data_IF_386038997140
#
_entry.id   IF_386038997140
#
_cell.length_a   1.000
_cell.length_b   1.000
_cell.length_c   1.000
_cell.angle_alpha   90.00
_cell.angle_beta   90.00
_cell.angle_gamma   90.00
#
_symmetry.space_group_name_H-M   'P 1'
#
loop_
_entity.id
_entity.type
_entity.pdbx_description
1 polymer ?
#
# COMPACT_ATOMS: atom_id res chain seq x y z
N UNK A 1 16.53 6.31 -23.40
CA UNK A 1 14.59 6.02 -22.36
C UNK A 1 15.13 4.18 -22.08
N UNK A 2 14.72 4.01 -21.32
CA UNK A 2 14.77 2.39 -21.31
C UNK A 2 13.69 1.95 -21.06
N UNK A 3 12.96 1.33 -22.31
CA UNK A 3 11.44 0.33 -22.14
C UNK A 3 11.78 -0.74 -21.50
N UNK A 4 10.76 -1.52 -20.06
CA UNK A 4 10.94 -2.59 -20.00
C UNK A 4 10.27 -3.20 -20.34
N UNK A 5 10.27 -4.59 -20.64
CA UNK A 5 9.14 -5.45 -21.57
C UNK A 5 8.47 -6.62 -20.22
N UNK A 6 7.38 -6.42 -20.22
CA UNK A 6 6.40 -6.81 -19.41
C UNK A 6 5.62 -8.26 -20.28
N UNK A 7 5.61 -9.05 -19.77
CA UNK A 7 5.03 -10.49 -20.71
C UNK A 7 4.27 -11.09 -19.87
N UNK A 8 2.84 -10.91 -20.66
CA UNK A 8 1.43 -11.42 -20.28
C UNK A 8 1.32 -12.74 -20.66
N UNK A 9 1.53 -13.60 -19.37
CA UNK A 9 1.13 -15.17 -19.99
C UNK A 9 0.07 -15.42 -20.03
N UNK A 10 -1.36 -14.89 -19.83
CA UNK A 10 -2.28 -14.78 -20.37
C UNK A 10 -2.81 -14.75 -21.79
N UNK A 11 -2.15 -13.79 -22.17
CA UNK A 11 -2.22 -13.11 -23.71
C UNK A 11 -0.70 -13.91 -24.36
N UNK A 12 0.20 -14.41 -24.02
CA UNK A 12 1.21 -14.89 -24.96
C UNK A 12 1.86 -13.61 -25.17
N UNK A 13 2.04 -12.39 -24.75
CA UNK A 13 2.17 -11.19 -25.78
C UNK A 13 3.12 -10.27 -24.84
N UNK A 14 4.34 -9.73 -24.82
CA UNK A 14 5.29 -8.77 -24.76
C UNK A 14 4.70 -7.58 -25.17
N UNK A 15 4.70 -6.41 -24.07
CA UNK A 15 4.27 -5.15 -24.03
C UNK A 15 5.60 -4.45 -23.68
N UNK A 16 5.95 -3.40 -24.04
CA UNK A 16 7.14 -2.76 -23.73
C UNK A 16 6.20 -1.23 -22.83
N UNK A 17 6.32 -1.34 -21.40
CA UNK A 17 5.68 -0.08 -20.58
C UNK A 17 7.20 0.66 -19.87
N UNK A 18 7.12 1.69 -20.69
CA UNK A 18 7.76 2.59 -20.49
C UNK A 18 7.97 3.17 -19.00
N UNK A 19 8.36 3.42 -18.23
CA UNK A 19 9.31 3.29 -16.69
C UNK A 19 9.46 5.14 -16.52
N UNK A 20 8.66 5.65 -17.06
CA UNK A 20 8.93 7.61 -16.86
C UNK A 20 9.61 7.70 -15.35
N UNK A 21 10.22 8.80 -15.32
CA UNK A 21 10.99 9.50 -14.22
C UNK A 21 9.70 9.70 -12.68
N UNK A 22 8.72 10.32 -13.73
CA UNK A 22 7.52 10.77 -12.71
C UNK A 22 6.96 8.81 -11.82
N UNK A 23 6.80 8.13 -12.77
CA UNK A 23 6.22 6.53 -12.63
C UNK A 23 7.37 6.16 -10.90
N UNK A 24 8.86 6.39 -11.73
CA UNK A 24 9.94 6.04 -10.54
C UNK A 24 10.23 6.74 -9.40
N UNK A 25 9.72 8.18 -9.49
CA UNK A 25 9.84 9.09 -8.14
C UNK A 25 8.52 8.46 -7.10
N UNK A 26 7.59 8.17 -7.87
CA UNK A 26 6.46 7.91 -7.17
C UNK A 26 6.19 6.51 -6.39
N UNK A 27 6.90 5.50 -6.85
CA UNK A 27 7.36 4.26 -6.38
C UNK A 27 8.08 4.26 -5.23
N UNK A 28 8.97 5.29 -5.41
CA UNK A 28 10.34 5.47 -4.31
C UNK A 28 9.61 6.38 -3.16
N UNK A 29 8.98 7.08 -3.51
CA UNK A 29 8.01 7.66 -2.32
C UNK A 29 6.98 6.95 -1.80
N UNK A 30 6.91 5.91 -2.53
CA UNK A 30 5.52 4.96 -1.86
C UNK A 30 6.44 3.97 -0.71
N UNK A 31 7.56 3.54 -1.32
CA UNK A 31 8.00 2.79 -0.78
C UNK A 31 8.65 3.27 0.26
N UNK A 32 9.34 4.44 0.61
CA UNK A 32 9.84 5.22 1.90
C UNK A 32 8.34 5.30 2.85
N UNK A 33 7.51 5.78 2.00
CA UNK A 33 6.28 5.36 3.46
C UNK A 33 5.71 4.22 3.94
N UNK A 34 6.01 2.71 3.25
CA UNK A 34 6.08 1.75 3.71
C UNK A 34 7.07 1.64 4.60
N UNK A 35 8.23 1.82 4.33
CA UNK A 35 9.14 1.77 5.34
C UNK A 35 9.05 2.56 6.97
N UNK A 36 8.43 3.49 6.77
CA UNK A 36 8.42 4.94 7.75
C UNK A 36 7.15 3.84 8.60
N UNK A 37 6.43 3.67 7.99
CA UNK A 37 4.89 2.80 8.78
C UNK A 37 5.28 1.56 9.32
N UNK A 38 6.46 1.05 8.76
CA UNK A 38 7.40 -0.68 9.72
C UNK A 38 7.87 -0.53 10.67
N UNK A 39 8.94 0.89 10.69
CA UNK A 39 9.64 1.42 11.26
C UNK A 39 9.21 2.35 12.49
N UNK A 40 7.79 2.75 12.32
CA UNK A 40 7.20 3.22 13.48
C UNK A 40 6.27 2.65 14.18
N UNK A 41 5.90 1.46 13.93
CA UNK A 41 4.92 0.40 14.08
C UNK A 41 3.15 1.10 14.08
N UNK A 42 3.00 2.22 13.31
CA UNK A 42 1.71 3.07 12.99
C UNK A 42 1.54 2.88 11.83
N UNK A 43 -0.17 2.07 12.32
CA UNK A 43 -0.79 1.69 10.77
C UNK A 43 -1.27 2.61 9.89
N UNK A 44 -1.70 2.72 8.41
CA UNK A 44 -1.39 3.57 8.03
C UNK A 44 -3.57 4.62 7.93
N UNK A 45 -3.58 5.47 7.56
CA UNK A 45 -5.35 6.14 7.88
C UNK A 45 -5.62 4.45 6.32
N UNK A 46 -7.05 4.91 6.94
CA UNK A 46 -8.05 3.67 6.06
C UNK A 46 -7.84 4.47 4.84
N UNK A 47 -8.12 3.44 3.62
CA UNK A 47 -8.48 3.68 2.30
C UNK A 47 -9.97 4.14 2.14
N UNK A 48 -9.57 5.13 1.14
CA UNK A 48 -10.94 6.18 0.56
C UNK A 48 -11.68 5.26 -0.10
N UNK A 49 -11.32 4.13 -0.64
CA UNK A 49 -12.30 2.64 -1.33
C UNK A 49 -12.15 1.98 -0.61
N UNK A 50 -13.37 1.21 0.73
CA UNK A 50 -13.17 -0.10 0.63
C UNK A 50 -13.58 -1.02 -0.33
N UNK A 51 -13.62 -0.99 -1.61
CA UNK A 51 -13.41 -1.78 -2.62
C UNK A 51 -11.82 -2.79 -2.53
N UNK A 52 -11.09 -2.01 -2.34
CA UNK A 52 -9.73 -2.49 -1.75
C UNK A 52 -9.71 -3.67 -0.94
N UNK A 53 -10.38 -3.62 0.13
CA UNK A 53 -10.38 -4.39 1.55
C UNK A 53 -11.11 -5.89 0.80
N UNK A 54 -11.96 -6.16 -0.29
CA UNK A 54 -12.20 -7.57 -0.74
C UNK A 54 -11.77 -8.17 -0.54
N UNK A 55 -10.42 -8.24 -1.57
CA UNK A 55 -9.55 -8.69 -2.31
C UNK A 55 -8.00 -8.74 -1.36
N UNK A 56 -8.48 -8.07 -0.11
CA UNK A 56 -7.09 -7.94 0.79
C UNK A 56 -7.17 -8.89 1.91
N UNK A 57 -5.88 -9.62 1.76
CA UNK A 57 -5.47 -10.67 2.88
C UNK A 57 -5.45 -10.29 4.25
N UNK A 58 -5.33 -8.96 4.41
CA UNK A 58 -5.25 -8.64 6.00
C UNK A 58 -6.56 -7.80 6.06
N UNK A 59 -7.37 -7.81 5.55
CA UNK A 59 -8.82 -7.36 5.86
C UNK A 59 -9.49 -7.43 7.64
N UNK A 60 -8.89 -8.28 8.12
CA UNK A 60 -9.28 -8.96 9.23
C UNK A 60 -8.11 -8.63 10.63
N UNK A 61 -7.21 -8.24 9.84
CA UNK A 61 -6.25 -7.42 10.74
C UNK A 61 -5.61 -5.96 10.25
N UNK A 62 -6.73 -5.47 9.68
CA UNK A 62 -5.95 -4.00 9.23
C UNK A 62 -7.07 -3.13 10.51
N UNK A 63 -6.54 -1.73 10.03
CA UNK A 63 -7.15 -0.17 10.42
C UNK A 63 -8.85 -0.43 10.07
N UNK A 64 -9.19 -1.67 9.84
CA UNK A 64 -11.18 -1.59 9.42
C UNK A 64 -11.74 -1.97 10.62
N UNK A 65 -11.29 -2.49 11.57
CA UNK A 65 -11.95 -3.13 12.75
C UNK A 65 -11.73 -1.84 14.20
N UNK A 66 -12.80 -1.29 13.83
CA UNK A 66 -13.23 -0.58 15.33
C UNK A 66 -12.94 -1.05 16.50
N UNK A 67 -11.65 -1.36 16.82
CA UNK A 67 -10.82 -1.56 18.28
C UNK A 67 -11.25 -0.08 18.54
N UNK A 68 -12.03 -0.06 19.65
CA UNK A 68 -12.27 1.80 20.12
C UNK A 68 -12.22 2.42 19.42
N UNK A 69 -13.53 3.73 19.86
CA UNK A 69 -13.96 5.19 19.05
C UNK A 69 -13.07 5.64 19.30
N UNK A 70 -12.33 6.59 18.58
CA UNK A 70 -11.50 8.03 18.26
C UNK A 70 -9.49 7.44 18.31
N UNK A 71 -8.59 6.45 17.40
CA UNK A 71 -7.92 6.82 17.08
C UNK A 71 -6.70 8.46 17.19
N UNK A 72 -7.45 9.34 17.39
CA UNK A 72 -6.66 10.61 17.70
C UNK A 72 -6.22 10.74 19.39
N UNK A 73 -5.81 10.19 20.03
CA UNK A 73 -5.64 9.57 21.57
C UNK A 73 -4.49 7.86 21.48
N UNK A 74 -3.64 8.18 22.05
CA UNK A 74 -2.44 7.51 21.74
C UNK A 74 -2.63 6.18 22.56
N UNK A 75 -2.32 5.30 22.36
CA UNK A 75 -1.93 4.12 23.26
C UNK A 75 -1.55 4.66 24.50
N UNK A 76 -2.72 4.20 25.26
CA UNK A 76 -2.71 4.61 26.48
C UNK A 76 -2.96 3.33 27.32
N UNK A 77 -1.30 3.05 27.64
CA UNK A 77 -1.25 1.98 28.63
C UNK A 77 -2.52 1.00 29.15
N UNK A 78 -2.24 -0.15 28.57
CA UNK A 78 -2.64 -1.64 29.37
C UNK A 78 -1.70 -1.90 30.49
N UNK A 79 -1.82 -2.01 31.53
CA UNK A 79 -1.28 -2.44 32.61
C UNK A 79 0.21 -3.55 32.01
#
# INVERSE_FOLDING_TARGET
MQDKLFYSIPLKRAEAVPITPMLRQKVVATVKEIKRIIESEMMPPPLASRMHCVTCEFRRFCNDVVWMPNHNQGCSSVE
#
